data_IF_601431476924
#
_entry.id   IF_601431476924
#
_cell.length_a   1.000
_cell.length_b   1.000
_cell.length_c   1.000
_cell.angle_alpha   90.00
_cell.angle_beta   90.00
_cell.angle_gamma   90.00
#
_symmetry.space_group_name_H-M   'P 1'
#
loop_
_entity.id
_entity.type
_entity.pdbx_description
1 polymer ?
#
# COMPACT_ATOMS: atom_id res chain seq x y z
N UNK A 1 -9.79 16.33 -0.49
CA UNK A 1 -8.28 16.10 -1.07
C UNK A 1 -7.56 16.68 -1.43
N UNK A 2 -8.30 17.79 -3.17
CA UNK A 2 -7.36 18.60 -3.80
C UNK A 2 -7.04 19.50 -3.47
N UNK A 3 -7.48 20.36 -2.43
CA UNK A 3 -6.99 21.48 -1.91
C UNK A 3 -6.30 21.26 -0.44
N UNK A 4 -5.21 20.31 -0.32
CA UNK A 4 -4.76 19.90 0.60
C UNK A 4 -2.97 20.46 0.47
N UNK A 5 -2.39 20.86 1.23
CA UNK A 5 -0.82 21.06 1.42
C UNK A 5 -0.24 19.79 1.14
N UNK A 6 0.74 19.60 0.76
CA UNK A 6 1.71 18.15 0.17
C UNK A 6 1.62 17.35 1.80
N UNK A 7 2.35 18.28 2.45
CA UNK A 7 2.58 17.67 3.72
C UNK A 7 1.36 17.03 4.69
N UNK A 8 -0.02 17.22 4.56
CA UNK A 8 -1.28 17.02 5.03
C UNK A 8 -1.58 15.78 4.08
N UNK A 9 -1.36 15.68 2.75
CA UNK A 9 -1.79 15.32 2.04
C UNK A 9 -2.18 13.67 2.39
N UNK A 10 -0.78 12.96 2.16
CA UNK A 10 -0.61 11.66 3.11
C UNK A 10 -1.15 11.51 4.21
N UNK A 11 -1.39 11.87 5.14
CA UNK A 11 -2.44 11.88 6.60
C UNK A 11 -3.79 11.89 5.95
N UNK A 12 -3.94 12.93 5.45
CA UNK A 12 -6.03 13.31 4.59
C UNK A 12 -6.54 12.13 4.19
N UNK A 13 -5.26 11.79 3.19
CA UNK A 13 -5.43 10.22 2.44
C UNK A 13 -5.83 8.88 3.54
N UNK A 14 -5.02 8.91 4.15
CA UNK A 14 -5.12 7.75 5.17
C UNK A 14 -6.50 7.90 6.14
N UNK A 15 -6.69 9.18 6.64
CA UNK A 15 -7.87 9.25 7.33
C UNK A 15 -9.44 9.12 6.35
N UNK A 16 -9.21 9.34 5.32
CA UNK A 16 -10.38 9.08 4.15
C UNK A 16 -10.50 7.65 4.32
N UNK A 17 -9.48 7.20 3.84
CA UNK A 17 -9.16 5.73 3.46
C UNK A 17 -9.78 4.37 4.77
N UNK A 18 -9.26 4.93 5.97
CA UNK A 18 -9.41 4.65 7.15
C UNK A 18 -10.93 4.83 8.05
N UNK A 19 -11.57 5.50 7.33
CA UNK A 19 -13.19 6.02 7.20
C UNK A 19 -13.94 5.22 6.39
N UNK A 20 -13.27 4.89 5.42
CA UNK A 20 -14.06 3.90 4.14
C UNK A 20 -13.85 2.92 4.46
N UNK A 21 -13.11 1.99 4.87
CA UNK A 21 -12.65 0.67 5.49
C UNK A 21 -13.44 0.37 6.35
N UNK A 22 -13.17 1.23 7.96
CA UNK A 22 -14.18 1.24 8.67
C UNK A 22 -15.37 1.28 8.41
N UNK A 23 -16.13 1.90 7.56
CA UNK A 23 -17.51 2.08 7.01
C UNK A 23 -17.96 0.82 6.38
N UNK A 24 -16.87 0.17 5.80
CA UNK A 24 -17.23 -1.41 4.86
C UNK A 24 -17.74 -2.14 5.95
N UNK A 25 -16.75 -2.35 7.39
CA UNK A 25 -16.77 -3.26 8.11
C UNK A 25 -18.50 -3.12 9.20
N UNK A 26 -19.13 -2.01 8.71
CA UNK A 26 -20.45 -1.83 9.24
C UNK A 26 -21.50 -2.29 8.40
N UNK A 27 -21.21 -1.78 6.97
CA UNK A 27 -21.86 -2.01 6.06
C UNK A 27 -22.28 -3.34 5.42
N UNK A 28 -21.48 -4.40 5.27
CA UNK A 28 -21.22 -5.30 5.00
C UNK A 28 -22.04 -6.73 5.41
N UNK A 29 -22.08 -6.49 6.80
CA UNK A 29 -23.03 -7.08 7.87
C UNK A 29 -23.96 -7.01 7.79
N UNK A 30 -24.39 -5.26 7.68
CA UNK A 30 -25.46 -4.95 7.90
C UNK A 30 -26.63 -5.59 6.91
N UNK A 31 -25.89 -5.70 5.46
CA UNK A 31 -26.63 -6.05 4.08
C UNK A 31 -26.65 -7.63 3.99
N UNK A 32 -25.96 -8.45 4.80
CA UNK A 32 -25.77 -9.61 4.82
C UNK A 32 -26.55 -10.98 4.03
N UNK A 33 -27.56 -10.67 4.56
CA UNK A 33 -28.87 -11.19 4.08
C UNK A 33 -29.24 -10.57 2.68
N UNK A 34 -29.04 -9.56 2.02
CA UNK A 34 -29.38 -8.92 0.74
C UNK A 34 -27.99 -9.40 0.08
N UNK A 35 -26.88 -9.26 0.41
CA UNK A 35 -25.35 -9.82 -0.23
C UNK A 35 -25.92 -11.64 -0.33
N UNK A 36 -26.01 -12.11 0.64
CA UNK A 36 -26.22 -13.93 0.31
C UNK A 36 -27.42 -13.92 -0.86
N UNK A 37 -28.61 -13.57 -0.57
CA UNK A 37 -29.85 -14.25 -1.35
C UNK A 37 -29.79 -12.99 -2.33
N UNK A 38 -29.34 -11.92 -3.20
CA UNK A 38 -29.71 -11.21 -4.20
C UNK A 38 -28.06 -11.34 -4.77
N UNK A 39 -27.43 -10.77 -4.04
CA UNK A 39 -26.03 -10.05 -4.93
C UNK A 39 -25.05 -11.55 -5.50
N UNK A 40 -24.71 -11.98 -4.24
CA UNK A 40 -24.03 -13.61 -4.60
C UNK A 40 -24.84 -14.98 -5.56
N UNK A 41 -25.97 -14.91 -5.29
CA UNK A 41 -27.14 -15.70 -5.79
C UNK A 41 -27.20 -15.58 -7.06
N UNK A 42 -28.05 -14.44 -7.33
CA UNK A 42 -28.13 -13.73 -8.67
C UNK A 42 -27.46 -12.86 -9.39
N UNK A 43 -27.03 -12.21 -8.79
CA UNK A 43 -25.83 -11.37 -9.85
C UNK A 43 -24.18 -11.92 -10.25
N UNK A 44 -23.93 -12.79 -8.67
CA UNK A 44 -22.79 -13.87 -9.15
C UNK A 44 -21.44 -12.36 -8.63
N UNK A 45 -21.76 -11.53 -7.81
CA UNK A 45 -20.53 -10.27 -7.49
C UNK A 45 -20.58 -10.87 -6.05
N UNK A 46 -20.03 -9.73 -5.16
CA UNK A 46 -19.84 -9.52 -3.72
C UNK A 46 -19.75 -7.95 -3.16
N UNK A 47 -20.79 -7.93 -2.32
CA UNK A 47 -20.80 -6.44 -1.95
C UNK A 47 -19.60 -5.67 -1.49
N UNK A 48 -18.52 -6.34 -0.94
CA UNK A 48 -17.90 -5.84 -0.58
C UNK A 48 -16.68 -5.61 -1.44
N UNK A 49 -16.64 -6.46 -2.48
CA UNK A 49 -15.59 -6.12 -3.79
C UNK A 49 -16.13 -4.93 -4.33
N UNK A 50 -17.79 -4.55 -4.50
CA UNK A 50 -18.37 -3.70 -5.54
C UNK A 50 -18.16 -2.41 -4.79
N UNK A 51 -18.16 -2.07 -3.47
CA UNK A 51 -17.72 -1.14 -2.68
C UNK A 51 -16.64 -0.85 -3.19
N UNK A 52 -15.57 -2.07 -2.82
CA UNK A 52 -14.55 -1.76 -3.49
C UNK A 52 -13.37 -1.19 -4.30
N UNK A 53 -14.14 -1.60 -5.34
CA UNK A 53 -14.02 -1.46 -6.34
C UNK A 53 -14.46 0.44 -6.71
N UNK A 54 -15.55 0.72 -6.35
CA UNK A 54 -16.36 1.99 -6.24
C UNK A 54 -15.18 3.47 -5.60
N UNK A 55 -14.58 2.70 -4.00
CA UNK A 55 -13.83 3.84 -3.69
C UNK A 55 -12.56 3.72 -4.91
N UNK A 56 -11.94 2.33 -5.12
CA UNK A 56 -10.92 2.72 -6.33
C UNK A 56 -11.07 3.71 -7.23
N UNK A 57 -12.36 3.08 -7.95
CA UNK A 57 -12.42 3.94 -8.95
C UNK A 57 -12.66 5.75 -8.92
N UNK A 58 -13.35 5.92 -8.14
CA UNK A 58 -13.78 7.29 -7.64
C UNK A 58 -13.23 7.72 -7.15
N UNK A 59 -12.12 7.25 -6.19
CA UNK A 59 -11.68 8.25 -4.91
C UNK A 59 -9.67 7.92 -5.41
N UNK A 60 -9.70 6.27 -5.08
CA UNK A 60 -7.96 6.05 -5.14
C UNK A 60 -7.52 6.52 -6.60
N UNK A 61 -8.17 6.13 -7.33
CA UNK A 61 -7.37 6.20 -8.73
C UNK A 61 -6.77 7.94 -9.12
N UNK A 62 -7.91 8.26 -8.35
CA UNK A 62 -7.59 10.07 -8.76
C UNK A 62 -6.84 10.33 -8.20
N UNK A 63 -5.61 9.95 -7.15
CA UNK A 63 -5.15 10.05 -5.86
C UNK A 63 -3.33 9.65 -6.10
N UNK A 64 -3.70 8.63 -6.74
CA UNK A 64 -2.44 7.16 -6.45
C UNK A 64 -1.49 7.88 -7.43
N UNK A 65 -1.06 8.75 -8.33
CA UNK A 65 -0.34 9.34 -9.31
C UNK A 65 0.47 10.28 -8.19
N UNK A 66 -0.33 10.98 -7.43
CA UNK A 66 0.54 12.74 -6.64
C UNK A 66 0.46 11.61 -5.56
N UNK A 67 0.09 10.63 -4.47
CA UNK A 67 0.47 10.04 -4.06
C UNK A 67 1.40 9.23 -3.54
N UNK A 68 2.34 8.13 -4.40
CA UNK A 68 2.76 7.43 -4.87
C UNK A 68 3.92 8.15 -4.90
N UNK A 69 4.62 9.43 -5.40
CA UNK A 69 5.71 9.87 -5.23
C UNK A 69 5.74 10.49 -3.90
N UNK A 70 4.87 11.11 -3.53
CA UNK A 70 5.03 11.66 -1.79
C UNK A 70 5.22 10.35 -0.57
N UNK A 71 4.55 8.68 -0.89
CA UNK A 71 5.12 7.99 0.08
C UNK A 71 6.47 7.70 -0.43
N UNK A 72 7.44 7.81 -1.18
CA UNK A 72 8.35 7.37 -1.67
C UNK A 72 9.45 8.19 -1.30
N UNK A 73 9.32 9.98 -1.31
CA UNK A 73 9.59 10.60 -0.09
C UNK A 73 9.88 10.57 0.83
N UNK A 74 8.60 10.67 1.98
CA UNK A 74 8.18 10.39 3.22
C UNK A 74 9.06 9.01 3.55
N UNK A 75 9.53 8.08 3.14
CA UNK A 75 9.90 6.62 3.06
C UNK A 75 11.73 7.09 3.06
N UNK A 76 12.27 7.99 2.49
CA UNK A 76 13.57 8.23 2.66
C UNK A 76 14.19 9.36 3.73
N UNK A 77 12.92 10.12 3.96
CA UNK A 77 13.03 11.16 4.87
C UNK A 77 12.81 10.55 6.64
N UNK A 78 13.47 10.68 7.33
CA UNK A 78 12.97 9.93 8.96
C UNK A 78 12.50 10.81 9.77
N UNK A 79 11.02 10.36 10.72
CA UNK A 79 10.00 10.87 10.89
C UNK A 79 9.21 11.91 10.03
N UNK A 80 9.45 12.17 9.06
CA UNK A 80 7.95 12.38 8.43
C UNK A 80 6.64 11.98 8.47
N UNK A 81 6.92 11.02 8.76
CA UNK A 81 5.50 10.24 8.84
C UNK A 81 5.77 9.13 9.77
N UNK A 82 4.66 8.63 10.27
CA UNK A 82 4.74 7.58 11.44
C UNK A 82 4.59 6.30 10.93
N UNK A 83 5.10 5.08 11.58
CA UNK A 83 5.30 3.76 10.54
C UNK A 83 3.67 3.32 10.31
N UNK A 84 3.32 3.65 11.46
CA UNK A 84 1.37 2.91 11.41
C UNK A 84 0.51 3.87 10.40
N UNK A 85 1.27 4.86 10.03
CA UNK A 85 0.35 5.68 9.02
C UNK A 85 0.83 5.04 7.22
N UNK A 86 2.34 4.87 7.30
CA UNK A 86 2.47 4.61 5.88
C UNK A 86 2.11 3.01 5.66
N UNK A 87 1.85 1.96 7.20
CA UNK A 87 1.59 1.06 7.01
C UNK A 87 0.21 0.49 6.50
N UNK A 88 -0.99 1.97 7.39
CA UNK A 88 -1.99 1.74 6.73
C UNK A 88 -2.37 1.92 5.06
N UNK A 89 -1.65 3.35 5.03
CA UNK A 89 -2.17 3.50 3.23
C UNK A 89 -1.39 2.32 2.51
N UNK A 90 0.12 1.89 3.10
CA UNK A 90 0.19 0.27 1.90
C UNK A 90 -0.76 -0.58 1.86
N UNK A 91 -0.51 -0.94 2.92
CA UNK A 91 -1.89 -1.92 3.16
C UNK A 91 -3.55 -1.76 2.09
N UNK A 92 -3.81 -0.52 2.74
CA UNK A 92 -5.26 -0.35 2.13
C UNK A 92 -5.11 -0.20 0.56
N UNK A 93 -3.93 0.64 0.33
CA UNK A 93 -3.81 0.29 -1.20
C UNK A 93 -3.98 -0.87 -1.98
N UNK A 94 -2.99 -1.85 -1.40
CA UNK A 94 -3.06 -3.03 -1.78
C UNK A 94 -4.56 -3.71 -1.92
N UNK A 95 -5.03 -3.75 -0.43
CA UNK A 95 -6.98 -4.22 -0.40
C UNK A 95 -7.36 -3.12 -1.31
N UNK A 96 -7.45 -2.37 -2.22
CA UNK A 96 -8.26 -1.94 -3.15
C UNK A 96 -7.97 -1.92 -4.28
N UNK A 97 -6.42 -2.59 -4.76
CA UNK A 97 -6.16 -2.37 -6.15
C UNK A 97 -4.10 -2.96 -5.66
N UNK A 98 -3.85 -4.30 -6.19
CA UNK A 98 -3.61 -4.96 -5.87
C UNK A 98 -1.79 -4.60 -6.80
N UNK A 99 -2.63 -4.61 -8.80
CA UNK A 99 -1.73 -4.45 -9.09
C UNK A 99 -0.66 -3.04 -9.07
N UNK A 100 -1.62 -1.80 -8.27
CA UNK A 100 -0.51 -0.84 -7.93
C UNK A 100 1.11 -1.01 -7.20
N UNK A 101 1.17 -2.71 -6.74
CA UNK A 101 2.36 -2.61 -6.34
C UNK A 101 3.26 -2.86 -7.71
N UNK A 102 3.31 -2.57 -8.80
CA UNK A 102 4.18 -2.70 -9.53
C UNK A 102 4.58 -1.10 -9.86
N UNK A 103 4.12 -0.73 -9.30
CA UNK A 103 4.59 1.71 -8.93
C UNK A 103 5.56 0.92 -8.08
N UNK A 104 5.73 0.52 -7.11
CA UNK A 104 6.95 0.58 -5.83
C UNK A 104 6.84 -0.73 -4.90
N UNK A 105 7.39 -1.60 -6.23
CA UNK A 105 7.57 -3.00 -4.76
C UNK A 105 7.84 -3.07 -3.99
N UNK A 106 9.55 -1.95 -3.81
CA UNK A 106 10.31 -2.30 -2.50
C UNK A 106 9.33 -1.43 -1.18
N UNK A 107 8.56 -0.64 -1.47
CA UNK A 107 7.69 -0.09 -0.70
C UNK A 107 6.59 -0.98 -0.15
N UNK A 108 5.94 -1.59 -0.91
CA UNK A 108 4.87 -2.85 -0.81
C UNK A 108 5.48 -3.49 0.34
N UNK A 109 6.77 -3.98 -0.11
CA UNK A 109 7.28 -5.78 0.26
C UNK A 109 7.64 -5.30 2.00
N UNK A 110 8.07 -4.01 2.24
CA UNK A 110 8.27 -3.32 3.98
C UNK A 110 7.09 -3.77 4.99
N UNK A 111 5.69 -3.92 4.13
CA UNK A 111 4.52 -3.78 4.87
C UNK A 111 4.05 -5.19 4.48
N UNK A 112 3.78 -5.55 3.58
CA UNK A 112 3.02 -6.50 2.93
C UNK A 112 4.17 -8.11 2.37
N UNK A 113 3.91 -9.16 3.27
CA UNK A 113 4.49 -10.28 3.06
C UNK A 113 4.07 -10.40 1.37
N UNK A 114 5.86 -11.92 0.98
CA UNK A 114 5.36 -12.61 -0.07
C UNK A 114 5.23 -11.47 -1.86
N UNK A 115 5.19 -9.72 -1.41
CA UNK A 115 4.80 -9.34 -2.58
C UNK A 115 7.02 -9.40 -3.23
N UNK A 116 7.72 -9.50 -3.18
CA UNK A 116 8.70 -9.57 -3.97
C UNK A 116 8.89 -11.24 -4.09
N UNK A 117 9.87 -11.63 -5.20
CA UNK A 117 10.11 -13.28 -5.44
C UNK A 117 10.67 -13.57 -4.18
N UNK A 118 10.85 -14.96 -3.84
CA UNK A 118 11.64 -15.35 -2.62
C UNK A 118 12.74 -15.41 -3.85
N UNK A 119 13.77 -15.74 -2.96
CA UNK A 119 15.27 -15.62 -2.74
C UNK A 119 15.92 -17.16 -3.85
N UNK A 120 16.35 -17.36 -4.72
CA UNK A 120 16.49 -18.53 -5.40
C UNK A 120 18.38 -18.87 -5.16
N UNK A 121 18.42 -19.76 -5.02
CA UNK A 121 19.76 -20.47 -4.98
C UNK A 121 20.42 -19.98 -6.22
N UNK A 122 20.35 -20.13 -7.47
CA UNK A 122 20.89 -19.70 -8.45
C UNK A 122 21.70 -17.87 -8.05
N UNK A 123 20.52 -17.08 -7.53
CA UNK A 123 21.20 -15.91 -6.85
C UNK A 123 22.45 -15.21 -6.23
N UNK A 124 22.67 -16.45 -5.45
CA UNK A 124 23.47 -16.20 -4.23
C UNK A 124 24.53 -15.19 -4.36
N UNK A 125 25.65 -15.50 -5.75
CA UNK A 125 26.42 -15.09 -6.28
C UNK A 125 25.74 -13.65 -6.17
N UNK A 126 25.05 -12.89 -6.40
CA UNK A 126 24.47 -11.77 -7.20
C UNK A 126 24.29 -11.56 -5.93
N UNK A 127 23.77 -11.92 -4.87
CA UNK A 127 23.29 -11.27 -3.79
C UNK A 127 24.33 -11.16 -2.76
N UNK A 128 25.55 -11.87 -3.27
CA UNK A 128 26.98 -11.57 -2.21
C UNK A 128 27.11 -10.27 -2.82
N UNK A 129 27.56 -10.18 -4.12
CA UNK A 129 28.19 -9.02 -4.76
C UNK A 129 27.11 -7.65 -4.19
N UNK A 130 26.17 -7.63 -4.31
CA UNK A 130 25.53 -6.51 -3.73
C UNK A 130 25.56 -6.36 -2.21
N UNK A 131 25.82 -7.38 -1.37
CA UNK A 131 26.62 -7.06 -0.20
C UNK A 131 27.77 -6.75 0.01
N UNK A 132 28.63 -7.38 -0.61
CA UNK A 132 29.90 -6.86 -0.97
C UNK A 132 30.24 -5.00 -1.27
N UNK A 133 29.31 -4.55 -2.36
CA UNK A 133 29.62 -3.12 -2.69
C UNK A 133 28.86 -2.42 -1.29
N UNK A 134 27.69 -2.78 -0.83
CA UNK A 134 27.46 -2.39 0.75
C UNK A 134 28.05 -2.13 1.34
N UNK A 135 28.69 -3.08 1.77
CA UNK A 135 29.86 -3.14 2.55
C UNK A 135 30.94 -2.10 2.35
N UNK A 136 31.65 -2.31 0.53
CA UNK A 136 32.47 -0.69 0.75
C UNK A 136 31.69 0.44 0.38
N UNK A 137 30.54 0.56 0.38
CA UNK A 137 29.82 2.30 0.58
C UNK A 137 30.65 2.68 1.77
N UNK A 138 29.77 1.55 2.71
CA UNK A 138 29.72 1.68 4.14
C UNK A 138 31.20 2.44 4.78
N UNK A 139 31.88 1.60 4.14
CA UNK A 139 33.33 1.97 4.75
C UNK A 139 33.72 3.37 4.30
N UNK A 140 33.69 3.87 2.60
CA UNK A 140 33.82 5.07 2.36
C UNK A 140 33.21 6.23 2.71
N UNK A 141 31.96 5.91 3.48
CA UNK A 141 31.16 6.62 4.13
C UNK A 141 31.42 6.48 5.84
N UNK A 142 32.73 5.95 6.33
CA UNK A 142 33.47 6.30 8.15
C UNK A 142 32.68 5.36 8.49
N UNK A 143 32.06 4.12 8.39
CA UNK A 143 31.15 3.43 9.15
C UNK A 143 32.21 1.66 9.35
N UNK A 144 33.15 2.10 9.81
CA UNK A 144 33.95 1.17 10.22
C UNK A 144 33.15 0.55 11.39
N UNK A 145 33.69 -0.73 11.55
CA UNK A 145 33.11 -1.73 12.57
C UNK A 145 33.71 -1.64 13.81
#
# INVERSE_FOLDING_TARGET
>A
LQASPPDLYIERFNVALGQYMGALQSIVPLFIYMNKFYIETKLNRDLKDDLIKLFTEHVAEKHIYNLMPLLLEAQSTPFQITPSTMANIVKGLYTLRPEWVQMAPALFSKFIPNILPPAVESELQEYAAQDQKLQRELMQNGFTR
#
